data_IF_291126056946
#
_entry.id   IF_291126056946
#
_cell.length_a   1.000
_cell.length_b   1.000
_cell.length_c   1.000
_cell.angle_alpha   90.00
_cell.angle_beta   90.00
_cell.angle_gamma   90.00
#
_symmetry.space_group_name_H-M   'P 1'
#
loop_
_entity.id
_entity.type
_entity.pdbx_description
1 polymer ?
#
# COMPACT_ATOMS: atom_id res chain seq x y z
N UNK A 1 7.95 1.14 -14.06
CA UNK A 1 6.93 2.09 -14.87
C UNK A 1 6.04 2.95 -13.69
N UNK A 2 5.58 4.28 -13.77
CA UNK A 2 4.80 5.10 -12.39
C UNK A 2 3.55 4.61 -12.77
N UNK A 3 2.81 4.35 -11.89
CA UNK A 3 0.98 4.10 -11.66
C UNK A 3 0.71 5.04 -11.03
N UNK A 4 -0.82 5.37 -11.00
CA UNK A 4 -1.09 6.12 -9.84
C UNK A 4 -1.92 5.06 -9.17
N UNK A 5 -1.89 4.91 -7.92
CA UNK A 5 -3.01 4.09 -7.30
C UNK A 5 -3.58 4.73 -6.07
N UNK A 6 -4.81 4.51 -5.99
CA UNK A 6 -5.64 5.26 -5.26
C UNK A 6 -6.40 4.60 -3.90
N UNK A 7 -5.99 4.23 -2.53
CA UNK A 7 -5.88 3.19 -1.76
C UNK A 7 -6.48 3.95 -0.09
N UNK A 8 -6.91 3.24 0.44
CA UNK A 8 -7.45 3.80 1.70
C UNK A 8 -6.23 2.86 2.52
N UNK A 9 -5.52 3.32 3.34
CA UNK A 9 -4.81 2.56 4.22
C UNK A 9 -4.80 2.26 5.75
N UNK A 10 -4.79 0.52 5.38
CA UNK A 10 -5.32 -0.50 6.41
C UNK A 10 -3.99 -0.41 7.18
N UNK A 11 -2.55 -0.25 7.25
CA UNK A 11 -2.06 -0.23 7.98
C UNK A 11 -0.89 0.79 7.78
N UNK A 12 -0.16 1.72 8.91
CA UNK A 12 0.83 2.63 8.65
C UNK A 12 2.10 2.49 9.29
N UNK A 13 3.15 2.03 9.20
CA UNK A 13 4.49 1.74 9.78
C UNK A 13 5.37 3.07 9.66
N UNK A 14 5.70 3.87 11.01
CA UNK A 14 6.51 4.88 10.99
C UNK A 14 8.09 4.37 10.45
N UNK A 15 8.97 4.80 9.64
CA UNK A 15 10.13 4.41 9.58
C UNK A 15 11.12 3.74 10.65
N UNK A 16 11.02 4.43 12.08
CA UNK A 16 11.59 4.09 13.45
C UNK A 16 10.97 2.82 13.69
N UNK A 17 9.67 2.26 13.36
CA UNK A 17 8.64 0.70 13.82
C UNK A 17 9.02 0.02 12.86
N UNK A 18 9.85 0.12 11.51
CA UNK A 18 10.25 -0.88 10.42
C UNK A 18 11.13 -1.62 11.78
N UNK A 19 11.46 -1.74 12.38
CA UNK A 19 12.17 -2.38 13.33
C UNK A 19 11.57 -3.30 14.47
N UNK A 20 10.73 -3.05 14.76
CA UNK A 20 9.98 -4.11 15.30
C UNK A 20 9.06 -4.57 14.76
N UNK A 21 9.07 -4.59 13.47
CA UNK A 21 8.01 -5.36 12.78
C UNK A 21 8.58 -6.51 12.36
N UNK A 22 7.92 -7.66 11.97
CA UNK A 22 8.52 -8.87 11.58
C UNK A 22 8.46 -8.69 9.99
N UNK A 23 8.88 -7.52 9.28
CA UNK A 23 9.04 -7.79 7.76
C UNK A 23 9.87 -8.37 6.40
N UNK A 24 10.13 -9.17 5.63
CA UNK A 24 10.83 -9.63 4.68
C UNK A 24 11.67 -8.49 4.89
N UNK A 25 12.99 -8.75 5.09
CA UNK A 25 14.28 -7.79 4.36
C UNK A 25 14.71 -6.80 3.36
N UNK A 26 13.92 -7.56 2.56
CA UNK A 26 14.34 -7.12 1.30
C UNK A 26 13.10 -5.77 1.30
N UNK A 27 11.51 -5.77 2.04
CA UNK A 27 10.95 -4.56 2.23
C UNK A 27 11.39 -4.28 3.02
N UNK A 28 12.54 -4.18 4.05
CA UNK A 28 12.91 -3.47 4.71
C UNK A 28 14.11 -2.65 4.52
N UNK A 29 14.83 -3.39 3.31
CA UNK A 29 15.78 -2.34 2.55
C UNK A 29 15.38 -1.38 1.44
N UNK A 30 13.96 -1.59 0.73
CA UNK A 30 13.65 -0.46 -0.07
C UNK A 30 12.68 0.74 0.93
N UNK A 31 12.54 0.21 2.37
CA UNK A 31 11.75 1.08 3.18
C UNK A 31 12.76 2.03 4.25
N UNK A 32 14.27 2.18 3.43
CA UNK A 32 14.92 2.48 4.51
C UNK A 32 15.04 4.10 4.56
N UNK A 33 14.64 4.43 5.61
CA UNK A 33 14.20 5.72 5.64
C UNK A 33 12.60 6.23 5.32
N UNK A 34 12.14 5.37 4.94
CA UNK A 34 10.18 5.64 4.26
C UNK A 34 9.89 4.89 5.21
N UNK A 35 8.17 5.43 5.16
CA UNK A 35 6.67 4.89 5.65
C UNK A 35 6.53 3.56 4.66
N UNK A 36 6.29 2.30 5.46
CA UNK A 36 5.17 1.51 4.73
C UNK A 36 3.97 1.56 5.26
N UNK A 37 3.16 1.39 4.62
CA UNK A 37 1.52 2.11 3.87
C UNK A 37 1.13 0.60 3.33
N UNK A 38 0.53 -0.38 3.72
CA UNK A 38 -0.42 -1.56 3.68
C UNK A 38 -1.50 -0.77 3.45
N UNK A 39 -2.09 -0.44 1.76
CA UNK A 39 -3.32 0.04 1.49
C UNK A 39 -4.06 -0.84 0.49
N UNK A 40 -5.52 -0.62 0.60
CA UNK A 40 -6.30 -1.48 0.24
C UNK A 40 -6.62 -0.68 -1.48
N UNK A 41 -6.42 -1.29 -2.40
CA UNK A 41 -6.55 -0.92 -3.80
C UNK A 41 -7.76 -0.35 -4.12
N UNK A 42 -8.22 0.84 -4.78
CA UNK A 42 -9.56 0.91 -4.83
C UNK A 42 -10.43 1.68 -3.76
N UNK A 43 -10.01 2.30 -2.58
CA UNK A 43 -10.12 3.53 -1.53
C UNK A 43 -11.12 3.01 -0.66
N UNK A 44 -12.41 3.06 -0.48
CA UNK A 44 -13.19 3.18 0.44
C UNK A 44 -14.83 2.09 -0.85
N UNK A 45 -14.58 1.11 -0.84
CA UNK A 45 -15.36 0.34 -1.84
C UNK A 45 -16.69 0.59 -1.64
N UNK A 46 -17.13 1.13 -2.52
CA UNK A 46 -18.95 1.50 -2.88
C UNK A 46 -19.49 -0.73 -2.68
N UNK A 47 -20.83 -0.71 -2.01
CA UNK A 47 -21.20 -1.57 -1.98
C UNK A 47 -21.36 -2.30 -3.24
N UNK A 48 -21.47 -1.46 -4.71
CA UNK A 48 -21.46 -2.11 -5.88
C UNK A 48 -20.55 -2.76 -6.09
N UNK A 49 -19.13 -2.31 -5.88
CA UNK A 49 -17.76 -2.85 -5.91
C UNK A 49 -17.43 -4.33 -5.50
N UNK A 50 -17.54 -4.13 -4.09
CA UNK A 50 -17.17 -5.15 -3.32
C UNK A 50 -18.28 -6.74 -3.81
N UNK A 51 -19.84 -5.91 -4.66
CA UNK A 51 -20.81 -6.81 -5.34
C UNK A 51 -19.75 -7.54 -6.58
N UNK A 52 -19.25 -6.88 -7.07
CA UNK A 52 -18.30 -6.54 -8.42
C UNK A 52 -17.14 -7.96 -8.76
N UNK A 53 -16.65 -7.31 -7.53
CA UNK A 53 -15.60 -8.24 -6.76
C UNK A 53 -15.87 -9.54 -6.64
N UNK A 54 -16.85 -9.66 -6.60
CA UNK A 54 -17.48 -11.23 -5.72
C UNK A 54 -17.82 -12.05 -7.13
N UNK A 55 -18.29 -11.22 -8.23
CA UNK A 55 -19.05 -11.47 -9.55
C UNK A 55 -17.77 -11.85 -9.97
N UNK A 56 -16.51 -11.17 -10.03
CA UNK A 56 -15.54 -11.35 -11.27
C UNK A 56 -14.30 -12.38 -10.54
N UNK A 57 -14.62 -12.57 -9.07
CA UNK A 57 -13.60 -13.26 -8.01
C UNK A 57 -12.27 -12.65 -8.15
N UNK A 58 -12.24 -11.26 -8.25
CA UNK A 58 -10.80 -10.87 -8.03
C UNK A 58 -11.06 -9.75 -6.55
N UNK A 59 -10.53 -10.54 -5.57
CA UNK A 59 -10.60 -10.05 -4.41
C UNK A 59 -9.78 -8.45 -4.29
N UNK A 60 -10.67 -7.30 -3.43
CA UNK A 60 -9.48 -6.24 -2.92
C UNK A 60 -8.28 -6.33 -2.65
N UNK A 61 -7.25 -6.01 -3.84
CA UNK A 61 -6.02 -6.74 -3.93
C UNK A 61 -5.52 -5.77 -2.55
N UNK A 62 -4.76 -6.27 -1.45
CA UNK A 62 -3.62 -5.44 -0.35
C UNK A 62 -2.22 -4.88 -1.35
N UNK A 63 -1.92 -3.61 -1.45
CA UNK A 63 -0.92 -3.49 -1.99
C UNK A 63 0.12 -2.87 -0.71
N UNK A 64 1.34 -2.86 -0.76
CA UNK A 64 2.02 -2.14 0.18
C UNK A 64 3.01 -1.13 -0.60
N UNK A 65 2.88 -0.19 0.12
CA UNK A 65 3.19 1.49 -0.65
C UNK A 65 4.93 1.71 0.10
N UNK A 66 5.97 1.79 0.04
CA UNK A 66 6.76 2.61 0.61
C UNK A 66 6.53 4.24 -0.10
N UNK A 67 6.25 4.97 1.08
CA UNK A 67 6.13 6.26 0.96
C UNK A 67 6.36 7.08 1.13
N UNK A 68 7.32 8.36 1.20
CA UNK A 68 7.82 9.21 1.63
C UNK A 68 6.96 10.20 2.52
N UNK A 69 6.09 10.18 2.65
CA UNK A 69 4.79 11.17 3.47
C UNK A 69 4.41 10.42 4.64
N UNK A 70 3.92 10.46 5.63
CA UNK A 70 3.15 9.74 6.93
C UNK A 70 1.69 9.97 6.42
N UNK A 71 1.10 8.88 6.59
CA UNK A 71 -0.40 8.58 6.32
C UNK A 71 -0.80 7.58 7.41
N UNK A 72 -2.21 8.20 7.85
CA UNK A 72 -3.13 7.61 8.87
C UNK A 72 -3.41 6.31 8.74
N UNK A 73 -4.15 5.64 9.69
CA UNK A 73 -4.89 4.31 9.23
C UNK A 73 -6.17 4.66 9.26
N UNK A 74 -6.73 4.12 7.74
CA UNK A 74 -7.98 4.68 7.31
C UNK A 74 -8.20 6.23 6.63
N UNK A 75 -6.75 6.58 6.58
CA UNK A 75 -6.82 7.58 5.38
C UNK A 75 -6.97 7.56 4.08
N UNK A 76 -7.35 8.16 2.85
CA UNK A 76 -7.12 7.95 1.81
C UNK A 76 -6.21 8.54 0.82
N UNK A 77 -5.06 7.61 0.73
CA UNK A 77 -4.38 8.15 -0.38
C UNK A 77 -4.15 7.90 -1.19
N UNK A 78 -3.77 9.44 -2.68
CA UNK A 78 -3.57 9.30 -4.02
C UNK A 78 -2.11 9.06 -4.47
N UNK A 79 -1.04 8.18 -4.61
CA UNK A 79 -0.05 8.33 -4.73
C UNK A 79 0.62 8.01 -6.12
N UNK A 80 1.34 8.22 -6.21
CA UNK A 80 2.05 7.98 -7.80
C UNK A 80 3.66 7.28 -6.89
N UNK A 81 2.87 6.21 -7.64
CA UNK A 81 4.20 5.21 -7.53
C UNK A 81 4.53 4.36 -8.41
N UNK A 82 5.74 3.55 -8.51
CA UNK A 82 6.61 2.79 -9.32
C UNK A 82 6.33 1.18 -8.50
N UNK A 83 6.50 0.39 -9.77
CA UNK A 83 6.81 -0.88 -9.31
C UNK A 83 8.16 -1.32 -8.70
N UNK A 84 7.98 -2.74 -7.86
CA UNK A 84 9.77 -2.77 -7.18
C UNK A 84 10.00 -4.15 -8.18
N UNK A 85 11.10 -4.73 -7.31
CA UNK A 85 11.27 -6.26 -8.01
C UNK A 85 10.30 -7.40 -7.19
N UNK A 86 9.42 -6.56 -6.46
CA UNK A 86 8.88 -7.52 -5.49
C UNK A 86 7.63 -7.12 -5.45
N UNK A 87 6.55 -8.07 -6.03
CA UNK A 87 5.31 -8.20 -6.12
C UNK A 87 4.08 -7.84 -5.50
N UNK A 88 3.11 -6.57 -5.43
CA UNK A 88 2.65 -6.02 -4.82
C UNK A 88 3.40 -4.85 -3.77
N UNK A 89 4.28 -4.47 -3.91
CA UNK A 89 4.73 -3.50 -3.88
C UNK A 89 5.08 -2.63 -4.13
N UNK A 90 5.19 -1.59 -3.78
CA UNK A 90 5.57 0.05 -5.02
C UNK A 90 5.78 0.81 -3.96
N UNK A 91 7.08 1.71 -4.72
CA UNK A 91 7.83 3.10 -4.18
C UNK A 91 7.02 4.51 -4.34
N UNK A 92 6.76 4.86 -3.45
CA UNK A 92 6.55 6.50 -4.00
C UNK A 92 7.46 6.90 -4.70
N UNK A 93 7.04 7.69 -5.98
CA UNK A 93 7.72 8.80 -6.96
C UNK A 93 8.61 10.00 -5.88
#
# INVERSE_FOLDING_TARGET
>A
MTERIEGEVLYAIPPTELGEHDLDPELRSLAEARHVLVCRRGGHPSIFELAWAMLRREPIEPVTIVAREAAAEGDTVMLTVEETTMSGVYRQV
#
